data_IF_220244524015
#
_entry.id   IF_220244524015
#
_cell.length_a   1.000
_cell.length_b   1.000
_cell.length_c   1.000
_cell.angle_alpha   90.00
_cell.angle_beta   90.00
_cell.angle_gamma   90.00
#
_symmetry.space_group_name_H-M   'P 1'
#
loop_
_entity.id
_entity.type
_entity.pdbx_description
1 polymer ?
#
# COMPACT_ATOMS: atom_id res chain seq x y z
N UNK A 1 -3.69 -8.18 9.84
CA UNK A 1 -3.84 -7.16 8.77
C UNK A 1 -3.71 -8.25 7.72
N UNK A 2 -4.73 -8.44 6.63
CA UNK A 2 -4.76 -8.81 5.35
C UNK A 2 -4.65 -7.78 4.36
N UNK A 3 -3.95 -7.55 3.72
CA UNK A 3 -3.44 -6.62 2.43
C UNK A 3 -3.59 -7.36 1.04
N UNK A 4 -4.87 -7.13 0.52
CA UNK A 4 -5.02 -7.40 -0.99
C UNK A 4 -5.13 -6.13 -1.54
N UNK A 5 -4.09 -6.54 -2.53
CA UNK A 5 -4.12 -5.89 -3.85
C UNK A 5 -5.21 -5.75 -4.83
N UNK A 6 -6.09 -4.71 -5.07
CA UNK A 6 -7.34 -4.77 -6.35
C UNK A 6 -6.74 -4.31 -7.46
N UNK A 7 -5.75 -3.29 -7.32
CA UNK A 7 -5.42 -3.03 -9.34
C UNK A 7 -4.34 -2.47 -8.93
N UNK A 8 -3.48 -2.58 -10.28
CA UNK A 8 -1.87 -2.15 -10.02
C UNK A 8 -1.69 -1.56 -11.25
N UNK A 9 -1.62 -0.06 -11.63
CA UNK A 9 -1.81 0.46 -12.96
C UNK A 9 0.06 0.65 -12.71
N UNK A 10 0.92 0.49 -13.79
CA UNK A 10 1.43 1.39 -14.32
C UNK A 10 1.68 2.25 -15.05
N UNK A 11 2.06 3.45 -14.74
CA UNK A 11 2.11 4.58 -15.40
C UNK A 11 3.50 5.37 -15.88
N UNK A 12 3.75 4.71 -17.36
CA UNK A 12 5.34 4.76 -17.77
C UNK A 12 5.62 6.51 -17.74
N UNK A 13 4.64 7.46 -18.16
CA UNK A 13 4.67 8.82 -18.10
C UNK A 13 5.22 9.57 -16.98
N UNK A 14 4.79 9.11 -15.56
CA UNK A 14 5.41 9.34 -14.38
C UNK A 14 6.10 8.36 -13.74
N UNK A 15 6.87 7.35 -14.39
CA UNK A 15 7.38 6.41 -13.88
C UNK A 15 7.00 5.86 -12.78
N UNK A 16 5.49 5.49 -12.33
CA UNK A 16 5.22 5.57 -11.02
C UNK A 16 4.26 4.46 -10.99
N UNK A 17 4.07 3.24 -10.12
CA UNK A 17 3.16 2.78 -10.13
C UNK A 17 1.90 2.94 -8.88
N UNK A 18 0.92 2.92 -9.51
CA UNK A 18 -0.24 3.38 -8.67
C UNK A 18 -0.89 1.78 -8.34
N UNK A 19 -1.03 1.71 -7.03
CA UNK A 19 -1.42 0.48 -6.35
C UNK A 19 -2.67 0.61 -5.23
N UNK A 20 -4.12 0.25 -5.72
CA UNK A 20 -5.29 0.14 -5.18
C UNK A 20 -4.77 -0.93 -3.80
N UNK A 21 -4.98 -1.03 -3.14
CA UNK A 21 -5.24 -2.16 -1.80
C UNK A 21 -6.49 -1.44 -0.98
N UNK A 22 -6.62 -2.85 -0.85
CA UNK A 22 -8.16 -3.02 0.49
C UNK A 22 -6.88 -3.69 2.00
N UNK A 23 -7.20 -3.23 3.02
CA UNK A 23 -6.44 -3.49 4.25
C UNK A 23 -7.81 -4.25 4.85
N UNK A 24 -7.88 -5.78 5.46
CA UNK A 24 -8.70 -6.51 6.19
C UNK A 24 -8.37 -6.37 7.33
N UNK A 25 -8.55 -5.55 8.22
CA UNK A 25 -8.07 -5.42 10.07
C UNK A 25 -8.87 -5.74 10.83
N UNK A 26 -9.66 -6.68 10.72
CA UNK A 26 -11.10 -7.49 11.49
C UNK A 26 -10.68 -7.04 13.42
N UNK A 27 -9.51 -6.73 13.81
CA UNK A 27 -9.61 -6.70 15.31
C UNK A 27 -8.86 -6.32 16.12
N UNK A 28 -8.05 -5.00 15.26
CA UNK A 28 -7.24 -4.14 15.38
C UNK A 28 -7.23 -2.56 15.10
N UNK A 29 -7.36 -1.52 15.62
CA UNK A 29 -7.12 -0.23 15.38
C UNK A 29 -6.79 0.06 14.08
N UNK A 30 -6.94 1.10 13.23
CA UNK A 30 -6.94 1.64 12.18
C UNK A 30 -5.19 1.37 12.27
N UNK A 31 -4.90 0.66 11.03
CA UNK A 31 -3.56 0.51 10.51
C UNK A 31 -2.62 1.27 10.42
N UNK A 32 -1.73 2.02 11.18
CA UNK A 32 -0.48 2.77 11.49
C UNK A 32 -0.19 2.54 9.92
N UNK A 33 0.10 4.10 9.43
CA UNK A 33 0.65 4.17 7.82
C UNK A 33 2.10 3.74 8.00
N UNK A 34 3.19 3.53 8.93
CA UNK A 34 3.88 3.14 8.99
C UNK A 34 4.09 1.34 8.43
N UNK A 35 3.22 0.64 9.42
CA UNK A 35 2.84 -0.67 9.16
C UNK A 35 2.49 -1.14 7.87
N UNK A 36 1.71 -0.50 7.34
CA UNK A 36 1.29 -0.46 5.86
C UNK A 36 1.94 -0.07 4.42
N UNK A 37 3.03 1.06 5.00
CA UNK A 37 4.58 1.35 3.84
C UNK A 37 4.86 -0.48 3.95
N UNK A 38 5.66 -0.66 5.48
CA UNK A 38 6.64 -2.07 5.54
C UNK A 38 5.59 -3.08 4.87
N UNK A 39 4.63 -3.21 4.67
CA UNK A 39 3.64 -4.09 3.95
C UNK A 39 3.48 -4.43 2.61
N UNK A 40 3.37 -2.86 1.94
CA UNK A 40 3.20 -2.73 0.74
C UNK A 40 5.05 -2.64 0.07
N UNK A 41 5.53 -2.34 1.03
CA UNK A 41 7.52 -2.32 0.34
C UNK A 41 7.54 -4.09 -0.03
N UNK A 42 7.15 -4.86 1.14
CA UNK A 42 7.26 -6.49 1.14
C UNK A 42 6.54 -6.78 -0.40
N UNK A 43 5.25 -6.68 -0.30
CA UNK A 43 4.66 -7.09 -1.60
C UNK A 43 5.00 -6.91 -3.03
N UNK A 44 5.63 -5.58 -2.77
CA UNK A 44 6.05 -4.48 -4.35
C UNK A 44 7.74 -4.65 -4.32
N UNK A 45 8.26 -5.65 -3.70
CA UNK A 45 9.81 -5.50 -3.25
C UNK A 45 10.30 -4.03 -3.62
N UNK A 46 9.92 -3.09 -3.28
CA UNK A 46 10.10 -1.26 -3.20
C UNK A 46 10.54 -1.30 -1.98
N UNK A 47 11.70 -0.36 -2.22
CA UNK A 47 12.04 0.69 -0.82
C UNK A 47 11.18 1.41 0.04
N UNK A 48 11.40 1.47 1.35
CA UNK A 48 10.50 1.97 2.02
C UNK A 48 10.24 3.38 1.88
N UNK A 49 11.60 4.35 1.05
CA UNK A 49 11.72 5.35 0.47
C UNK A 49 10.53 5.77 -0.47
N UNK A 50 10.47 4.85 -1.54
CA UNK A 50 9.77 5.01 -3.14
C UNK A 50 8.30 4.30 -2.75
N UNK A 51 7.53 3.94 -1.24
CA UNK A 51 6.30 4.15 -1.15
C UNK A 51 5.53 5.01 -0.54
N UNK A 52 4.80 5.70 -1.57
CA UNK A 52 4.00 6.89 -0.77
C UNK A 52 2.49 6.36 -0.42
N UNK A 53 1.57 6.54 0.81
CA UNK A 53 0.25 6.25 0.92
C UNK A 53 -0.42 7.15 0.45
N UNK A 54 -0.53 7.72 -0.06
CA UNK A 54 -1.74 9.46 -0.44
C UNK A 54 -2.83 9.10 0.22
N UNK A 55 -3.54 8.36 0.23
CA UNK A 55 -4.99 8.29 0.73
C UNK A 55 -5.33 6.80 1.82
N UNK A 56 -5.58 6.90 2.95
CA UNK A 56 -6.24 5.88 3.85
C UNK A 56 -7.42 6.00 4.59
N UNK A 57 -8.82 5.57 3.93
CA UNK A 57 -10.08 5.51 4.08
C UNK A 57 -10.18 4.45 5.55
N UNK A 58 -10.68 4.79 6.60
CA UNK A 58 -11.16 3.58 7.55
C UNK A 58 -12.44 3.21 7.12
#
# INVERSE_FOLDING_TARGET
MELEILARRDNPLLKRTEVRFRVAHPKEGSPKRDTLRDQLAKTLNATRDIVVVDFSKS
#
